data_IF_016034384407
#
_entry.id   IF_016034384407
#
_cell.length_a   1.000
_cell.length_b   1.000
_cell.length_c   1.000
_cell.angle_alpha   90.00
_cell.angle_beta   90.00
_cell.angle_gamma   90.00
#
_symmetry.space_group_name_H-M   'P 1'
#
loop_
_entity.id
_entity.type
_entity.pdbx_description
1 polymer ?
#
# COMPACT_ATOMS: atom_id res chain seq x y z
N UNK A 1 -54.91 -1.74 12.44
CA UNK A 1 -54.92 -1.03 11.63
C UNK A 1 -53.71 -0.55 11.55
N UNK A 2 -52.64 -0.73 10.95
CA UNK A 2 -52.98 -1.26 9.37
C UNK A 2 -52.81 -0.23 8.45
N UNK A 3 -52.11 0.62 7.92
CA UNK A 3 -52.07 0.92 6.91
C UNK A 3 -50.43 0.59 6.37
N UNK A 4 -50.53 0.41 5.19
CA UNK A 4 -48.66 -0.09 4.82
C UNK A 4 -48.16 1.36 4.28
N UNK A 5 -46.94 1.70 5.22
CA UNK A 5 -46.30 2.77 4.45
C UNK A 5 -45.38 2.32 3.11
N UNK A 6 -45.27 1.74 2.91
CA UNK A 6 -45.14 0.57 1.78
C UNK A 6 -45.90 1.50 0.75
N UNK A 7 -46.43 1.60 0.87
CA UNK A 7 -47.93 2.38 -0.26
C UNK A 7 -47.22 4.08 -0.48
N UNK A 8 -47.13 4.99 -0.01
CA UNK A 8 -46.19 5.67 0.40
C UNK A 8 -44.95 6.31 -0.46
N UNK A 9 -44.56 5.18 -0.99
CA UNK A 9 -43.08 4.91 -2.01
C UNK A 9 -42.94 4.76 -3.51
N UNK A 10 -44.08 5.32 -4.08
CA UNK A 10 -44.59 5.17 -5.35
C UNK A 10 -44.52 6.29 -6.25
N UNK A 11 -44.59 7.35 -5.33
CA UNK A 11 -44.34 8.71 -6.65
C UNK A 11 -43.39 9.44 -6.31
N UNK A 12 -43.44 10.11 -7.21
CA UNK A 12 -42.04 11.45 -7.14
C UNK A 12 -43.50 12.65 -6.93
N UNK A 13 -44.01 12.55 -5.89
CA UNK A 13 -44.47 13.76 -4.99
C UNK A 13 -44.13 15.02 -5.30
N UNK A 14 -44.24 15.66 -6.56
CA UNK A 14 -44.13 17.18 -6.65
C UNK A 14 -44.36 18.19 -5.29
N UNK A 15 -46.02 17.48 -4.59
CA UNK A 15 -45.71 18.57 -3.62
C UNK A 15 -44.98 18.41 -2.32
N UNK A 16 -44.00 17.21 -2.12
CA UNK A 16 -43.36 17.60 -1.19
C UNK A 16 -41.75 18.43 -1.37
N UNK A 17 -41.49 18.29 -2.51
CA UNK A 17 -40.72 18.88 -3.14
C UNK A 17 -41.07 20.67 -3.19
N UNK A 18 -42.34 20.79 -3.11
CA UNK A 18 -42.54 22.26 -3.15
C UNK A 18 -42.86 22.62 -1.63
N UNK A 19 -42.85 21.59 -0.39
CA UNK A 19 -43.20 22.32 0.45
C UNK A 19 -41.45 22.42 1.13
N UNK A 20 -40.59 21.64 0.50
CA UNK A 20 -39.07 21.85 1.03
C UNK A 20 -38.88 22.88 0.42
N UNK A 21 -39.09 23.61 -0.72
CA UNK A 21 -38.72 24.61 -1.59
C UNK A 21 -39.31 25.84 -1.05
N UNK A 22 -40.42 26.03 -0.15
CA UNK A 22 -41.05 26.86 0.52
C UNK A 22 -40.30 27.25 1.31
N UNK A 23 -39.68 25.79 2.66
CA UNK A 23 -38.93 25.89 3.20
C UNK A 23 -37.19 26.96 3.14
N UNK A 24 -37.00 26.03 1.81
CA UNK A 24 -35.53 26.38 1.40
C UNK A 24 -35.51 28.50 1.83
N UNK A 25 -36.83 28.16 0.78
CA UNK A 25 -36.45 29.85 0.82
C UNK A 25 -36.75 31.11 1.94
N UNK A 26 -36.98 30.55 2.70
CA UNK A 26 -36.98 31.09 3.80
C UNK A 26 -35.70 31.23 5.03
N UNK A 27 -34.68 30.49 4.78
CA UNK A 27 -33.79 30.43 5.05
C UNK A 27 -32.31 30.97 4.15
N UNK A 28 -31.91 31.95 4.03
CA UNK A 28 -30.53 32.58 3.58
C UNK A 28 -29.07 32.22 4.25
N UNK A 29 -28.10 31.92 3.19
CA UNK A 29 -27.12 31.03 3.56
C UNK A 29 -26.51 29.70 4.35
N UNK A 30 -27.65 28.89 3.96
CA UNK A 30 -27.49 27.36 4.99
C UNK A 30 -27.02 26.44 3.73
N UNK A 31 -26.45 25.30 3.82
CA UNK A 31 -26.57 24.15 3.70
C UNK A 31 -27.55 23.25 3.94
N UNK A 32 -28.35 22.41 3.11
CA UNK A 32 -29.11 21.53 3.10
C UNK A 32 -28.42 20.40 3.43
N UNK A 33 -28.59 19.40 4.71
CA UNK A 33 -28.26 18.79 4.84
C UNK A 33 -29.24 17.52 5.25
N UNK A 34 -29.88 16.45 4.65
CA UNK A 34 -31.58 15.88 4.74
C UNK A 34 -31.10 14.68 5.71
N UNK A 35 -31.89 14.42 6.78
CA UNK A 35 -31.22 13.38 7.99
C UNK A 35 -31.49 12.02 7.67
N UNK A 36 -32.31 11.46 6.41
CA UNK A 36 -32.24 9.72 6.27
C UNK A 36 -31.72 8.87 5.26
N UNK A 37 -30.85 8.53 5.46
CA UNK A 37 -30.33 7.78 4.35
C UNK A 37 -29.97 5.94 5.52
N UNK A 38 -30.01 5.29 4.94
CA UNK A 38 -29.66 4.03 4.90
C UNK A 38 -28.73 3.23 4.76
N UNK A 39 -27.64 4.62 5.10
CA UNK A 39 -26.11 3.49 4.69
C UNK A 39 -25.38 2.94 5.93
N UNK A 40 -24.97 1.89 5.82
CA UNK A 40 -24.32 1.17 6.80
C UNK A 40 -23.34 2.23 7.69
N UNK A 41 -22.85 1.50 9.03
CA UNK A 41 -22.47 2.13 9.87
C UNK A 41 -21.04 2.70 9.91
N UNK A 42 -20.26 2.94 8.62
CA UNK A 42 -19.22 3.29 8.14
C UNK A 42 -19.15 4.91 7.63
N UNK A 43 -19.71 5.03 6.98
CA UNK A 43 -20.28 6.17 6.60
C UNK A 43 -21.35 7.54 6.90
N UNK A 44 -20.75 8.96 6.75
CA UNK A 44 -21.96 9.56 6.86
C UNK A 44 -22.72 9.76 6.08
N UNK A 45 -24.24 9.41 6.46
CA UNK A 45 -25.15 9.19 5.62
C UNK A 45 -25.85 10.46 4.22
N UNK A 46 -24.80 10.63 3.29
CA UNK A 46 -24.92 11.50 2.49
C UNK A 46 -25.58 10.22 1.27
N UNK A 47 -26.92 10.85 0.76
CA UNK A 47 -27.40 10.24 -0.27
C UNK A 47 -27.02 10.60 -1.49
N UNK A 48 -26.94 9.73 -2.49
CA UNK A 48 -26.95 9.57 -3.77
C UNK A 48 -28.01 10.62 -4.48
N UNK A 49 -28.09 11.91 -4.50
CA UNK A 49 -29.19 12.39 -5.01
C UNK A 49 -28.87 12.61 -6.59
N UNK A 50 -28.51 11.64 -7.58
CA UNK A 50 -28.71 11.92 -8.90
C UNK A 50 -29.36 12.79 -10.06
N UNK A 51 -30.55 13.41 -9.29
CA UNK A 51 -31.68 13.60 -9.55
C UNK A 51 -32.13 15.28 -9.15
N UNK A 52 -31.75 15.75 -7.93
CA UNK A 52 -32.59 16.31 -6.53
C UNK A 52 -31.90 17.85 -7.41
N UNK A 53 -32.67 18.49 -7.62
CA UNK A 53 -32.52 20.26 -7.97
C UNK A 53 -31.81 20.82 -6.86
N UNK A 54 -30.53 20.89 -7.73
CA UNK A 54 -29.80 21.97 -6.02
C UNK A 54 -30.48 23.39 -6.65
N UNK A 55 -30.57 24.43 -5.01
CA UNK A 55 -31.03 25.51 -5.29
C UNK A 55 -29.55 26.37 -4.71
N UNK A 56 -29.61 27.62 -5.33
CA UNK A 56 -28.70 28.87 -4.84
C UNK A 56 -29.81 30.11 -4.85
N UNK A 57 -29.63 30.57 -3.67
CA UNK A 57 -30.27 32.13 -3.29
C UNK A 57 -31.99 31.48 -3.60
N UNK A 58 -32.55 30.71 -3.77
CA UNK A 58 -34.28 30.69 -4.29
C UNK A 58 -34.04 29.87 -5.46
N UNK A 59 -33.31 29.83 -6.43
CA UNK A 59 -33.34 29.58 -8.03
C UNK A 59 -32.74 28.60 -7.86
N UNK A 60 -33.22 27.49 -8.84
CA UNK A 60 -32.74 25.81 -9.42
C UNK A 60 -31.67 26.13 -9.61
N UNK A 61 -30.15 25.59 -9.43
CA UNK A 61 -29.34 25.61 -10.36
C UNK A 61 -29.41 24.92 -11.50
N UNK A 62 -28.96 25.60 -12.92
CA UNK A 62 -28.77 24.23 -14.25
C UNK A 62 -28.21 23.23 -13.89
N UNK A 63 -28.93 21.89 -13.67
CA UNK A 63 -28.66 20.83 -13.28
C UNK A 63 -27.86 20.22 -13.93
N UNK A 64 -26.63 19.87 -12.98
CA UNK A 64 -24.93 19.01 -13.31
C UNK A 64 -25.19 18.03 -12.31
N UNK A 65 -25.63 16.97 -13.07
CA UNK A 65 -25.86 15.49 -12.41
C UNK A 65 -24.98 15.30 -11.05
N UNK A 66 -24.98 14.83 -9.81
CA UNK A 66 -24.35 14.79 -8.73
C UNK A 66 -23.63 13.67 -8.42
N UNK A 67 -22.46 13.33 -9.21
CA UNK A 67 -21.78 11.88 -9.14
C UNK A 67 -21.28 11.74 -7.26
N UNK A 68 -21.66 10.68 -6.70
CA UNK A 68 -20.50 10.17 -5.66
C UNK A 68 -18.99 10.20 -6.42
N UNK A 69 -18.19 10.81 -6.22
CA UNK A 69 -16.71 10.56 -6.68
C UNK A 69 -15.92 10.34 -5.15
N UNK A 70 -14.47 9.30 -5.60
CA UNK A 70 -14.63 9.39 -4.29
C UNK A 70 -13.92 10.54 -4.22
N UNK A 71 -13.15 11.40 -3.12
CA UNK A 71 -12.75 12.88 -2.79
C UNK A 71 -10.85 12.83 -3.16
N UNK A 72 -10.40 13.09 -3.99
CA UNK A 72 -9.04 12.71 -3.98
C UNK A 72 -8.26 14.40 -2.77
N UNK A 73 -7.51 13.48 -2.13
CA UNK A 73 -6.79 14.84 -1.78
C UNK A 73 -6.23 15.50 -2.90
N UNK A 74 -6.41 17.17 -2.54
CA UNK A 74 -5.09 17.62 -3.43
C UNK A 74 -3.81 17.21 -2.55
N UNK A 75 -2.39 16.97 -3.72
CA UNK A 75 -1.40 16.64 -3.37
C UNK A 75 -0.27 17.80 -4.44
N UNK A 76 0.52 17.87 -3.99
CA UNK A 76 1.96 18.53 -4.48
C UNK A 76 3.01 17.92 -4.01
N UNK A 77 3.68 18.03 -4.99
CA UNK A 77 5.12 17.57 -4.84
C UNK A 77 6.66 18.75 -4.93
N UNK A 78 6.92 18.80 -4.12
CA UNK A 78 8.04 19.44 -3.57
C UNK A 78 9.72 19.32 -3.58
N UNK A 79 9.52 18.22 -4.17
CA UNK A 79 11.21 17.72 -4.38
C UNK A 79 10.85 16.56 -5.14
N UNK A 80 11.32 16.20 -6.49
CA UNK A 80 10.98 15.36 -7.14
C UNK A 80 12.91 15.25 -8.19
N UNK A 81 13.74 14.18 -7.97
CA UNK A 81 15.02 13.62 -7.85
C UNK A 81 15.08 12.52 -8.75
N UNK A 82 15.88 12.13 -9.85
CA UNK A 82 15.99 11.11 -10.18
C UNK A 82 17.69 10.67 -9.89
N UNK A 83 18.46 10.26 -8.70
CA UNK A 83 20.17 10.38 -9.29
C UNK A 83 20.51 8.76 -9.16
N UNK A 84 21.55 9.12 -9.55
CA UNK A 84 22.78 8.04 -10.26
C UNK A 84 23.41 7.60 -8.83
N UNK A 85 23.49 6.46 -8.65
CA UNK A 85 23.95 5.95 -7.31
C UNK A 85 23.83 6.79 -5.76
N UNK A 86 22.66 7.39 -6.24
CA UNK A 86 21.81 8.14 -4.84
C UNK A 86 22.44 9.64 -4.61
N UNK A 87 23.58 10.13 -6.13
CA UNK A 87 24.38 11.21 -5.67
C UNK A 87 24.30 12.36 -6.94
N UNK A 88 24.21 11.65 -8.04
CA UNK A 88 24.53 12.69 -9.32
C UNK A 88 23.04 12.45 -9.92
N UNK A 89 22.65 13.68 -10.81
CA UNK A 89 21.22 13.91 -11.05
C UNK A 89 21.08 13.12 -12.66
N UNK A 90 20.51 12.63 -12.84
CA UNK A 90 20.49 11.54 -13.85
C UNK A 90 20.00 12.61 -14.90
N UNK A 91 20.51 13.29 -15.90
CA UNK A 91 20.29 14.36 -17.32
C UNK A 91 19.30 13.81 -17.80
N UNK A 92 18.66 14.50 -18.49
CA UNK A 92 18.20 14.16 -19.84
C UNK A 92 18.12 13.72 -21.21
N UNK A 93 17.64 12.65 -21.33
CA UNK A 93 18.06 12.19 -22.68
C UNK A 93 19.29 11.52 -23.24
N UNK A 94 20.38 11.09 -22.12
CA UNK A 94 21.52 10.83 -21.88
C UNK A 94 21.53 9.58 -21.08
N UNK A 95 22.49 8.30 -21.73
CA UNK A 95 22.21 6.82 -21.38
C UNK A 95 23.41 7.32 -19.89
N UNK A 96 23.38 6.56 -18.24
CA UNK A 96 23.83 6.57 -17.74
C UNK A 96 23.92 5.61 -16.73
N UNK A 97 25.27 5.05 -16.89
CA UNK A 97 25.59 3.78 -16.37
C UNK A 97 25.89 3.64 -14.26
N UNK A 98 25.41 3.04 -13.76
CA UNK A 98 25.12 2.86 -12.37
C UNK A 98 24.80 2.32 -12.02
N UNK A 99 25.02 2.35 -10.29
CA UNK A 99 24.58 0.18 -9.85
C UNK A 99 23.28 0.61 -9.39
N UNK A 100 22.76 1.86 -8.75
CA UNK A 100 21.43 1.92 -8.48
C UNK A 100 20.61 3.33 -8.68
N UNK A 101 19.62 3.95 -9.26
CA UNK A 101 19.00 4.73 -9.17
C UNK A 101 17.89 4.96 -7.97
N UNK A 102 18.35 6.01 -7.67
CA UNK A 102 17.27 6.51 -6.58
C UNK A 102 16.39 7.79 -7.02
N UNK A 103 15.11 7.38 -7.19
CA UNK A 103 13.50 8.74 -7.07
C UNK A 103 13.52 8.89 -5.55
N UNK A 104 14.10 10.26 -5.80
CA UNK A 104 13.37 11.06 -4.74
C UNK A 104 12.06 11.91 -4.80
N UNK A 105 11.31 11.61 -4.01
CA UNK A 105 10.18 11.76 -4.29
C UNK A 105 9.40 12.66 -2.58
N UNK A 106 9.14 13.88 -2.59
CA UNK A 106 8.87 14.84 -1.98
C UNK A 106 7.18 15.13 -2.09
N UNK A 107 6.39 14.98 -1.13
CA UNK A 107 4.48 15.22 -1.49
C UNK A 107 4.26 15.56 -0.19
N UNK A 108 3.37 16.80 -0.49
CA UNK A 108 2.63 17.07 0.65
C UNK A 108 1.23 16.73 0.47
N UNK A 109 0.43 15.97 1.19
CA UNK A 109 -1.45 15.45 1.17
C UNK A 109 -2.15 17.06 1.59
N UNK A 110 -2.57 17.70 1.18
CA UNK A 110 -3.12 19.19 1.83
C UNK A 110 -4.39 18.71 2.27
N UNK A 111 -4.36 19.41 3.10
CA UNK A 111 -5.66 19.47 4.30
C UNK A 111 -6.84 19.92 3.15
N UNK A 112 -8.24 19.30 3.47
CA UNK A 112 -9.56 19.29 2.58
C UNK A 112 -10.03 20.33 3.45
N UNK A 113 -9.96 20.79 4.91
CA UNK A 113 -9.91 21.68 5.34
C UNK A 113 -9.42 23.53 4.87
N UNK A 114 -8.52 23.60 4.99
CA UNK A 114 -7.12 24.13 3.92
C UNK A 114 -7.73 24.95 2.84
N UNK A 115 -8.11 23.50 1.43
CA UNK A 115 -8.86 23.84 0.50
C UNK A 115 -10.39 24.35 0.14
N UNK A 116 -11.13 23.61 1.14
CA UNK A 116 -12.27 24.35 1.66
C UNK A 116 -12.29 25.53 2.06
N UNK A 117 -11.45 26.40 3.08
CA UNK A 117 -11.14 27.72 3.38
C UNK A 117 -10.82 28.53 2.49
N UNK A 118 -9.86 28.33 1.62
CA UNK A 118 -9.23 28.94 0.23
C UNK A 118 -10.43 29.40 -0.74
N UNK A 119 -11.52 28.26 -1.23
CA UNK A 119 -12.52 28.81 -2.01
C UNK A 119 -13.72 29.66 -1.18
N UNK A 120 -13.62 29.47 0.03
CA UNK A 120 -14.72 30.32 0.76
C UNK A 120 -14.04 31.80 0.95
N UNK A 121 -12.73 31.82 1.05
CA UNK A 121 -11.95 33.22 0.80
C UNK A 121 -11.86 34.04 -0.23
N UNK A 122 -12.54 33.22 -1.46
CA UNK A 122 -12.11 33.66 -3.17
C UNK A 122 -13.20 33.31 -3.75
N UNK A 123 -14.52 33.25 -3.16
CA UNK A 123 -15.51 32.88 -3.89
C UNK A 123 -15.66 33.19 -5.11
N UNK A 124 -15.95 32.57 -6.79
CA UNK A 124 -16.15 32.90 -7.73
C UNK A 124 -14.78 32.70 -8.46
N UNK A 125 -13.57 32.54 -7.89
CA UNK A 125 -12.07 33.27 -8.31
C UNK A 125 -11.86 31.33 -8.81
N UNK A 126 -11.57 31.10 -9.84
CA UNK A 126 -11.19 29.62 -10.06
C UNK A 126 -9.61 29.35 -9.67
N UNK A 127 -8.91 28.67 -8.68
CA UNK A 127 -7.94 27.87 -8.03
C UNK A 127 -6.96 27.56 -9.15
N UNK A 128 -5.11 27.98 -8.96
CA UNK A 128 -4.74 28.06 -9.41
C UNK A 128 -3.34 27.69 -8.44
N UNK A 129 -2.92 26.73 -9.22
CA UNK A 129 -3.45 25.76 -10.63
C UNK A 129 -5.12 25.19 -10.37
N UNK A 130 -5.54 24.93 -11.25
CA UNK A 130 -6.76 24.10 -11.42
C UNK A 130 -6.64 23.14 -10.48
N UNK A 131 -7.42 22.65 -9.24
CA UNK A 131 -7.66 21.37 -9.10
C UNK A 131 -8.10 20.42 -9.62
N UNK A 132 -7.93 19.30 -9.57
CA UNK A 132 -8.02 18.21 -10.54
C UNK A 132 -8.43 17.36 -9.32
N UNK A 133 -9.90 16.76 -10.41
CA UNK A 133 -10.49 15.94 -9.12
C UNK A 133 -10.15 14.15 -9.51
N UNK A 134 -8.87 13.97 -9.47
CA UNK A 134 -8.27 13.11 -9.20
C UNK A 134 -7.41 12.17 -8.70
N UNK A 135 -6.05 11.30 -8.48
CA UNK A 135 -4.84 10.84 -8.16
C UNK A 135 -4.00 11.89 -8.59
N UNK A 136 -4.31 12.89 -9.17
CA UNK A 136 -3.22 14.05 -9.91
C UNK A 136 -1.88 14.57 -8.98
N UNK A 137 -1.16 14.66 -8.77
CA UNK A 137 0.15 15.22 -7.96
C UNK A 137 0.52 16.54 -9.29
N UNK A 138 0.19 17.91 -8.02
CA UNK A 138 0.57 19.05 -8.51
C UNK A 138 2.07 19.29 -8.63
N UNK A 139 3.31 19.20 -10.01
CA UNK A 139 4.51 19.39 -9.59
C UNK A 139 4.67 21.09 -8.59
N UNK A 140 5.28 21.49 -7.96
CA UNK A 140 5.69 22.78 -7.54
C UNK A 140 7.09 22.51 -7.33
N UNK A 141 8.40 21.40 -7.42
CA UNK A 141 9.14 21.08 -7.15
C UNK A 141 10.74 22.29 -7.23
N UNK A 142 10.43 23.15 -7.83
CA UNK A 142 10.98 24.51 -8.53
C UNK A 142 11.21 25.75 -7.48
N UNK A 143 11.50 26.11 -7.41
CA UNK A 143 11.23 27.86 -7.01
C UNK A 143 10.63 28.27 -7.86
N UNK A 144 10.58 28.23 -9.13
CA UNK A 144 9.95 28.93 -10.22
C UNK A 144 8.47 28.72 -10.43
N UNK A 145 8.53 27.28 -10.20
CA UNK A 145 7.14 26.39 -10.03
C UNK A 145 6.17 26.97 -8.69
N UNK A 146 6.46 26.92 -7.93
CA UNK A 146 6.33 27.56 -6.56
C UNK A 146 5.95 28.96 -6.57
N UNK A 147 6.80 29.82 -7.14
CA UNK A 147 6.43 31.45 -7.49
C UNK A 147 5.10 31.25 -8.91
N UNK A 148 4.84 30.56 -9.47
CA UNK A 148 3.81 30.72 -10.10
C UNK A 148 2.65 29.89 -9.25
N UNK A 149 2.22 29.36 -7.96
CA UNK A 149 1.43 29.46 -7.02
C UNK A 149 1.12 29.40 -5.83
N UNK A 150 1.37 30.63 -5.69
CA UNK A 150 1.32 31.34 -4.43
C UNK A 150 0.89 31.08 -3.03
N UNK A 151 -0.75 30.65 -4.13
CA UNK A 151 -1.79 30.76 -2.65
C UNK A 151 -1.78 29.58 -2.66
N UNK A 152 -1.56 28.46 -3.43
CA UNK A 152 -1.46 26.51 -3.63
C UNK A 152 -0.54 26.15 -2.71
N UNK A 153 0.35 27.35 -2.52
CA UNK A 153 1.94 26.63 -1.54
C UNK A 153 1.50 27.39 -0.34
N UNK A 154 0.62 28.11 0.18
CA UNK A 154 0.30 28.63 1.23
C UNK A 154 -1.14 27.82 1.95
N UNK A 155 -1.33 26.78 1.06
CA UNK A 155 -1.99 25.37 1.56
C UNK A 155 -1.34 24.61 2.71
N UNK A 156 -2.26 24.44 3.93
CA UNK A 156 -1.69 23.96 4.84
C UNK A 156 -1.69 21.96 4.47
N UNK A 157 -0.48 21.60 5.03
CA UNK A 157 -0.61 20.26 5.15
C UNK A 157 -0.74 19.66 5.94
N UNK A 158 -1.49 18.16 5.71
CA UNK A 158 -2.03 17.46 6.89
C UNK A 158 -0.70 16.21 6.74
N UNK A 159 -0.25 16.09 5.89
CA UNK A 159 1.13 15.10 5.70
C UNK A 159 2.13 15.58 4.76
N UNK A 160 3.55 15.28 5.32
CA UNK A 160 3.75 15.22 4.51
C UNK A 160 4.92 13.83 4.43
N UNK A 161 5.20 13.61 3.10
CA UNK A 161 5.89 11.95 2.95
C UNK A 161 7.35 12.42 2.06
N UNK A 162 8.66 11.95 2.49
CA UNK A 162 9.55 12.26 1.91
C UNK A 162 10.22 10.31 1.60
N UNK A 163 10.17 10.31 0.53
CA UNK A 163 10.09 9.16 -0.01
C UNK A 163 11.78 9.05 -0.84
N UNK A 164 12.30 7.78 -0.53
CA UNK A 164 13.53 7.52 -1.44
C UNK A 164 12.95 6.29 -2.12
N UNK A 165 12.79 5.78 -3.24
CA UNK A 165 13.13 4.65 -4.14
C UNK A 165 13.88 4.59 -4.69
N UNK A 166 14.44 3.18 -4.16
CA UNK A 166 16.08 2.76 -4.77
C UNK A 166 15.43 1.51 -5.88
N UNK A 167 15.73 1.84 -6.95
CA UNK A 167 15.70 0.90 -7.87
C UNK A 167 17.49 0.33 -8.51
N UNK A 168 17.44 -1.21 -8.24
CA UNK A 168 18.50 -1.96 -8.77
C UNK A 168 18.44 -2.91 -9.84
N UNK A 169 19.19 -2.99 -10.53
CA UNK A 169 19.17 -3.64 -12.14
C UNK A 169 18.75 -5.59 -11.53
N UNK A 170 18.45 -5.88 -10.76
CA UNK A 170 18.14 -6.92 -10.52
C UNK A 170 16.89 -7.07 -9.97
N UNK A 171 16.15 -5.75 -10.29
CA UNK A 171 14.99 -5.99 -10.16
C UNK A 171 13.98 -5.46 -8.60
N UNK A 172 15.54 -5.18 -7.83
CA UNK A 172 14.87 -4.47 -6.44
C UNK A 172 13.94 -3.02 -7.03
N UNK A 173 13.23 -3.01 -6.18
CA UNK A 173 12.90 -1.50 -5.39
C UNK A 173 12.23 -1.67 -3.59
N UNK A 174 13.44 -0.48 -3.30
CA UNK A 174 13.35 -0.45 -1.99
C UNK A 174 12.88 1.08 -1.47
N UNK A 175 11.69 1.38 -1.40
CA UNK A 175 11.13 2.46 -1.02
C UNK A 175 11.45 2.69 0.70
N UNK A 176 12.16 4.17 1.14
CA UNK A 176 12.73 4.77 2.07
C UNK A 176 11.67 5.83 2.24
N UNK A 177 10.61 5.44 3.53
CA UNK A 177 9.44 6.38 3.56
C UNK A 177 9.40 7.23 4.66
N UNK A 178 9.82 8.33 5.16
CA UNK A 178 9.33 8.95 6.29
C UNK A 178 8.13 10.24 6.07
N UNK A 179 7.11 9.82 6.58
CA UNK A 179 5.78 10.20 7.22
C UNK A 179 5.84 11.25 7.99
N UNK A 180 5.67 13.00 7.87
CA UNK A 180 5.37 13.56 9.33
C UNK A 180 4.13 14.16 9.19
N UNK A 181 3.15 13.80 10.54
CA UNK A 181 1.94 14.47 10.18
C UNK A 181 1.47 16.04 11.47
N UNK A 182 1.33 17.05 10.23
CA UNK A 182 1.15 18.41 10.82
C UNK A 182 0.23 18.73 11.37
N UNK A 183 -0.98 18.09 11.01
CA UNK A 183 -1.98 18.01 12.23
C UNK A 183 -2.50 16.79 12.77
N UNK A 184 -3.56 17.55 14.24
CA UNK A 184 -3.93 16.29 14.81
C UNK A 184 -4.69 15.24 14.01
N UNK A 185 -4.74 13.69 13.64
CA UNK A 185 -5.55 13.08 13.15
C UNK A 185 -6.40 11.73 14.18
N UNK A 186 -7.64 11.58 13.85
CA UNK A 186 -8.08 10.49 15.03
C UNK A 186 -7.47 8.79 14.08
N UNK A 187 -6.99 8.86 12.74
CA UNK A 187 -6.18 7.77 12.83
C UNK A 187 -5.41 7.89 11.04
N UNK A 188 -4.49 7.39 10.80
CA UNK A 188 -4.22 6.98 9.75
C UNK A 188 -3.79 5.66 9.28
N UNK A 189 -3.95 4.91 7.62
CA UNK A 189 -3.62 4.25 7.21
C UNK A 189 -2.50 3.63 6.29
N UNK A 190 -1.49 3.00 6.10
CA UNK A 190 -1.03 3.66 5.03
C UNK A 190 -0.71 1.67 4.50
N UNK A 191 -1.43 1.83 3.45
CA UNK A 191 -1.28 0.25 2.25
C UNK A 191 0.41 1.05 1.85
N UNK A 192 0.97 0.95 2.18
CA UNK A 192 2.41 0.96 1.85
C UNK A 192 2.88 0.78 0.23
N UNK A 193 3.56 -0.21 0.11
CA UNK A 193 3.56 0.14 -1.82
C UNK A 193 2.88 -1.00 -2.37
N UNK A 194 1.57 -0.40 -3.04
CA UNK A 194 0.86 -1.10 -3.97
C UNK A 194 1.58 -1.44 -4.82
N UNK A 195 2.02 -2.74 -5.30
CA UNK A 195 2.71 -3.43 -6.58
C UNK A 195 2.63 -4.51 -6.67
N UNK A 196 2.29 -5.45 -8.05
CA UNK A 196 2.45 -6.84 -8.13
C UNK A 196 1.16 -7.51 -8.73
N UNK A 197 0.37 -6.64 -9.33
CA UNK A 197 -0.91 -7.04 -10.54
C UNK A 197 -0.93 -6.60 -11.74
N UNK A 198 0.62 -6.24 -12.31
CA UNK A 198 0.28 -5.98 -13.80
C UNK A 198 1.39 -6.74 -14.34
N UNK A 199 2.25 -6.60 -15.60
CA UNK A 199 2.89 -7.34 -16.55
C UNK A 199 2.54 -8.82 -16.38
N UNK A 200 3.82 -9.15 -16.96
CA UNK A 200 4.01 -10.71 -17.36
C UNK A 200 3.72 -11.92 -16.37
N UNK A 201 3.91 -11.76 -15.01
CA UNK A 201 3.52 -12.32 -13.96
C UNK A 201 2.53 -12.64 -13.19
N UNK A 202 1.59 -11.50 -14.11
CA UNK A 202 -0.07 -11.69 -13.59
C UNK A 202 -0.82 -12.29 -15.09
N UNK A 203 0.06 -12.55 -15.68
CA UNK A 203 -0.59 -13.45 -17.34
C UNK A 203 -0.30 -14.80 -16.77
N UNK A 204 0.72 -15.04 -16.62
CA UNK A 204 0.89 -16.76 -16.13
C UNK A 204 0.09 -17.51 -15.78
N UNK A 205 0.14 -18.97 -15.82
CA UNK A 205 -1.07 -19.94 -16.16
C UNK A 205 -1.30 -20.29 -14.83
N UNK A 206 0.20 -20.53 -14.15
CA UNK A 206 0.51 -20.99 -13.35
C UNK A 206 0.97 -19.94 -11.59
N UNK A 207 0.12 -19.94 -10.63
CA UNK A 207 0.71 -18.92 -9.77
C UNK A 207 0.75 -19.18 -8.37
N UNK A 208 1.42 -19.43 -7.68
CA UNK A 208 1.65 -19.63 -6.10
C UNK A 208 2.02 -18.72 -5.35
N UNK A 209 1.04 -18.62 -4.37
CA UNK A 209 1.41 -17.24 -2.56
C UNK A 209 1.82 -17.66 -1.73
N UNK A 210 2.78 -17.30 -1.49
CA UNK A 210 2.82 -17.94 0.16
C UNK A 210 3.09 -16.67 1.15
N UNK A 211 2.86 -16.82 1.91
CA UNK A 211 3.34 -15.29 3.05
C UNK A 211 3.53 -16.45 4.39
N UNK A 212 4.77 -16.45 4.56
CA UNK A 212 5.42 -16.92 5.98
C UNK A 212 4.89 -16.57 7.15
N UNK A 213 4.82 -17.13 8.30
CA UNK A 213 4.25 -17.05 9.18
C UNK A 213 2.37 -17.05 9.41
N UNK A 214 1.77 -17.01 8.32
CA UNK A 214 0.23 -17.60 8.60
C UNK A 214 -0.14 -19.12 8.94
N UNK A 215 -1.43 -19.29 9.39
CA UNK A 215 -1.80 -20.56 9.43
C UNK A 215 -2.65 -21.16 8.05
N UNK A 216 -2.99 -21.97 7.93
CA UNK A 216 -3.84 -22.43 7.13
C UNK A 216 -5.32 -21.80 7.80
N UNK A 217 -6.16 -21.40 7.01
CA UNK A 217 -7.06 -20.30 7.03
C UNK A 217 -8.48 -21.22 6.25
N UNK A 218 -9.63 -21.38 6.61
CA UNK A 218 -10.94 -21.78 6.20
C UNK A 218 -11.03 -20.12 5.77
N UNK A 219 -11.44 -19.52 4.32
CA UNK A 219 -12.02 -18.17 4.24
C UNK A 219 -13.26 -18.11 3.26
N UNK A 220 -14.38 -17.76 4.29
CA UNK A 220 -15.46 -17.49 2.94
C UNK A 220 -15.21 -16.52 1.92
N UNK A 221 -16.12 -16.76 0.73
CA UNK A 221 -16.06 -15.83 -0.32
C UNK A 221 -16.98 -14.48 0.22
N UNK A 222 -16.91 -13.74 -0.99
CA UNK A 222 -17.73 -12.34 -0.50
C UNK A 222 -18.79 -12.00 -0.50
N UNK A 223 -19.31 -13.18 -1.17
CA UNK A 223 -20.99 -13.49 -1.06
C UNK A 223 -21.42 -15.04 -0.39
N UNK A 224 -22.51 -14.48 0.04
CA UNK A 224 -23.28 -16.13 0.74
C UNK A 224 -23.29 -17.15 0.17
N UNK A 225 -23.37 -17.18 -1.12
CA UNK A 225 -23.11 -18.46 -1.96
C UNK A 225 -21.64 -19.05 -2.39
N UNK A 226 -20.40 -17.64 -2.08
CA UNK A 226 -19.15 -18.01 -2.15
C UNK A 226 -18.92 -19.86 -1.31
N UNK A 227 -18.00 -20.36 -1.90
CA UNK A 227 -17.39 -21.39 -1.08
C UNK A 227 -16.39 -21.18 -0.15
N UNK A 228 -16.47 -21.94 0.84
CA UNK A 228 -15.18 -21.65 1.45
C UNK A 228 -14.22 -21.95 1.19
N UNK A 229 -12.69 -21.53 0.94
CA UNK A 229 -11.96 -21.88 0.13
C UNK A 229 -10.77 -22.39 1.95
N UNK A 230 -10.14 -23.38 1.36
CA UNK A 230 -9.26 -23.56 2.46
C UNK A 230 -7.69 -23.10 2.03
N UNK A 231 -7.60 -21.99 2.22
CA UNK A 231 -5.92 -21.47 2.06
C UNK A 231 -4.44 -21.87 2.70
N UNK A 232 -3.83 -22.23 2.52
CA UNK A 232 -2.65 -22.34 3.12
C UNK A 232 -1.46 -21.64 2.94
N UNK A 233 -1.52 -20.21 2.87
CA UNK A 233 -0.76 -19.06 2.67
C UNK A 233 0.57 -19.41 3.18
N UNK A 234 0.71 -20.69 4.28
CA UNK A 234 1.93 -20.61 5.23
C UNK A 234 2.89 -22.06 3.78
N UNK A 235 1.97 -22.52 2.87
CA UNK A 235 2.82 -23.67 2.02
C UNK A 235 2.70 -22.40 0.72
N UNK A 236 3.39 -23.04 0.09
CA UNK A 236 3.35 -22.50 -1.31
C UNK A 236 2.22 -23.01 -2.45
N UNK A 237 1.59 -22.06 -1.64
CA UNK A 237 -0.82 -22.15 -1.93
C UNK A 237 -0.91 -21.76 -3.67
N UNK A 238 -1.20 -23.14 -4.50
CA UNK A 238 -1.16 -22.88 -5.82
C UNK A 238 -3.03 -22.37 -5.67
N UNK A 239 -2.65 -20.70 -6.42
CA UNK A 239 -3.89 -20.05 -6.75
C UNK A 239 -5.05 -20.71 -7.46
N UNK A 240 -6.21 -20.74 -7.13
CA UNK A 240 -7.59 -21.12 -7.97
C UNK A 240 -7.65 -20.40 -9.35
N UNK A 241 -8.15 -20.10 -10.38
CA UNK A 241 -8.48 -19.31 -11.50
C UNK A 241 -9.15 -18.25 -10.78
N UNK A 242 -10.16 -18.87 -10.59
CA UNK A 242 -10.61 -17.49 -9.43
C UNK A 242 -11.37 -17.84 -8.13
N UNK A 243 -11.06 -16.39 -7.88
CA UNK A 243 -10.73 -16.18 -6.39
C UNK A 243 -11.93 -15.19 -5.66
N UNK A 244 -13.11 -15.19 -5.29
CA UNK A 244 -13.74 -14.29 -4.67
C UNK A 244 -13.55 -13.80 -3.05
N UNK A 245 -12.29 -13.58 -2.80
CA UNK A 245 -11.99 -13.21 -1.67
C UNK A 245 -12.24 -11.59 -1.56
N UNK A 246 -12.58 -10.98 0.27
CA UNK A 246 -11.61 -9.86 0.24
C UNK A 246 -11.74 -9.88 1.86
N UNK A 247 -10.62 -10.04 2.32
CA UNK A 247 -10.11 -10.46 3.47
C UNK A 247 -9.09 -9.74 3.85
N UNK A 248 -9.08 -9.43 5.12
CA UNK A 248 -7.89 -8.50 5.71
C UNK A 248 -7.05 -9.43 6.67
N UNK A 249 -6.04 -9.93 6.43
CA UNK A 249 -5.26 -10.75 7.83
C UNK A 249 -4.85 -9.76 8.75
N UNK A 250 -4.73 -10.32 9.61
CA UNK A 250 -4.66 -9.44 11.26
C UNK A 250 -4.06 -10.68 12.10
N UNK A 251 -3.75 -10.23 13.34
CA UNK A 251 -2.95 -11.36 14.20
C UNK A 251 -3.25 -12.65 14.52
N UNK A 252 -4.44 -13.13 14.73
CA UNK A 252 -5.25 -14.11 14.85
C UNK A 252 -4.79 -15.30 13.83
N UNK A 253 -4.72 -15.08 12.32
CA UNK A 253 -4.78 -15.51 11.74
C UNK A 253 -3.06 -16.01 11.29
N UNK A 254 -1.99 -15.36 12.60
CA UNK A 254 -0.58 -15.76 11.87
C UNK A 254 -0.57 -17.42 13.50
N UNK A 255 0.84 -17.56 12.74
CA UNK A 255 1.37 -19.01 13.26
C UNK A 255 1.76 -17.90 15.20
N UNK A 256 2.34 -17.13 15.10
CA UNK A 256 2.72 -16.44 16.60
C UNK A 256 1.87 -15.20 16.03
N UNK A 257 1.06 -14.57 17.35
CA UNK A 257 0.20 -13.60 17.08
C UNK A 257 1.44 -12.03 17.12
N UNK A 258 2.70 -12.40 17.86
CA UNK A 258 3.46 -11.63 18.31
C UNK A 258 4.94 -11.54 17.05
N UNK A 259 4.93 -12.50 16.33
CA UNK A 259 5.41 -12.60 15.01
C UNK A 259 5.09 -12.39 14.12
N UNK A 260 4.34 -11.16 13.34
CA UNK A 260 3.47 -11.10 12.68
C UNK A 260 4.25 -11.50 11.12
N UNK A 261 3.54 -11.64 9.67
CA UNK A 261 4.08 -11.83 8.40
C UNK A 261 4.88 -10.02 7.77
N UNK A 262 5.49 -10.08 7.57
CA UNK A 262 6.68 -9.16 6.95
C UNK A 262 6.62 -9.26 5.42
N UNK A 263 6.51 -10.47 4.56
CA UNK A 263 6.53 -10.65 3.30
C UNK A 263 5.28 -10.86 2.90
N UNK A 264 5.33 -10.95 1.61
CA UNK A 264 3.85 -11.91 0.54
C UNK A 264 4.77 -11.94 -0.49
N UNK A 265 5.13 -13.38 -0.98
CA UNK A 265 5.71 -13.89 -2.43
C UNK A 265 4.95 -14.32 -3.08
N UNK A 266 4.67 -14.29 -4.40
CA UNK A 266 4.17 -14.77 -5.73
C UNK A 266 5.18 -15.28 -6.46
N UNK A 267 5.10 -16.52 -6.91
CA UNK A 267 5.65 -17.32 -8.08
C UNK A 267 4.84 -18.12 -9.20
N UNK A 268 5.47 -17.41 -10.64
CA UNK A 268 4.66 -17.83 -11.40
C UNK A 268 5.52 -17.91 -12.67
N UNK A 269 4.47 -18.94 -13.26
CA UNK A 269 5.02 -19.10 -14.80
C UNK A 269 4.05 -20.10 -15.56
N UNK A 270 3.98 -20.63 -17.04
CA UNK A 270 3.44 -21.14 -17.67
C UNK A 270 2.97 -23.03 -17.46
N UNK A 271 4.02 -23.65 -17.28
CA UNK A 271 4.40 -24.92 -16.56
C UNK A 271 4.88 -25.19 -15.57
N UNK A 272 6.08 -24.13 -15.08
CA UNK A 272 6.79 -24.27 -13.98
C UNK A 272 7.34 -22.63 -14.02
N UNK A 273 8.07 -22.82 -12.60
CA UNK A 273 8.48 -21.70 -12.03
C UNK A 273 9.14 -20.74 -12.85
N UNK A 274 8.94 -19.57 -13.62
CA UNK A 274 9.65 -18.45 -13.81
C UNK A 274 10.12 -17.14 -13.58
N UNK A 275 8.98 -16.75 -12.70
CA UNK A 275 9.43 -15.39 -12.26
C UNK A 275 8.50 -15.43 -10.98
N UNK A 276 9.47 -14.93 -9.89
CA UNK A 276 9.23 -14.56 -8.57
C UNK A 276 8.93 -13.21 -8.18
N UNK A 277 8.06 -12.66 -7.47
CA UNK A 277 8.18 -11.29 -6.79
C UNK A 277 7.83 -11.40 -5.40
N UNK A 278 8.83 -10.87 -4.64
CA UNK A 278 8.52 -10.34 -2.67
C UNK A 278 8.15 -9.00 -2.65
N UNK A 279 7.27 -9.38 -2.09
CA UNK A 279 6.69 -7.46 -1.54
C UNK A 279 6.72 -7.77 -0.05
N UNK A 280 7.53 -6.83 0.25
CA UNK A 280 7.41 -6.82 1.78
C UNK A 280 8.12 -5.69 2.74
N UNK A 281 8.43 -5.94 3.79
CA UNK A 281 8.93 -4.45 4.77
C UNK A 281 10.32 -5.30 5.52
N UNK A 282 11.00 -4.49 5.96
CA UNK A 282 12.40 -4.27 6.51
C UNK A 282 12.00 -4.91 7.97
N UNK A 283 13.09 -5.85 8.23
CA UNK A 283 13.06 -6.62 9.55
C UNK A 283 13.89 -6.39 10.74
N UNK A 284 14.64 -4.78 10.12
CA UNK A 284 16.16 -4.46 10.94
C UNK A 284 15.41 -3.19 10.74
N UNK A 285 14.89 -2.23 10.16
CA UNK A 285 14.59 -0.63 10.26
C UNK A 285 12.94 -0.37 10.43
N UNK A 286 12.48 0.34 10.90
CA UNK A 286 11.28 1.23 10.85
C UNK A 286 10.51 0.70 11.49
N UNK A 287 9.12 0.75 11.23
CA UNK A 287 7.69 0.40 11.58
C UNK A 287 7.64 -0.93 12.07
N UNK A 288 7.93 -1.70 10.83
CA UNK A 288 8.48 -3.13 10.95
C UNK A 288 9.42 -4.16 11.39
N UNK A 289 10.41 -3.57 11.96
CA UNK A 289 11.71 -4.49 12.64
C UNK A 289 11.05 -5.01 13.41
N UNK A 290 11.80 -6.31 13.56
CA UNK A 290 11.87 -7.04 14.57
C UNK A 290 11.89 -6.91 15.94
N UNK A 291 12.92 -6.08 16.35
CA UNK A 291 12.30 -5.03 17.33
C UNK A 291 10.65 -4.35 17.65
N UNK A 292 9.86 -4.04 17.03
CA UNK A 292 9.27 -3.66 16.48
C UNK A 292 7.67 -4.80 17.01
N UNK A 293 8.03 -5.60 16.74
CA UNK A 293 6.89 -6.90 16.42
C UNK A 293 5.62 -6.43 15.92
N UNK A 294 5.59 -5.83 14.86
CA UNK A 294 4.60 -5.03 13.97
C UNK A 294 3.56 -4.28 15.41
N UNK A 295 4.04 -3.84 15.71
CA UNK A 295 2.77 -3.06 17.27
C UNK A 295 2.08 -2.08 16.94
N UNK A 296 3.06 -1.20 15.22
CA UNK A 296 1.71 -0.20 14.11
C UNK A 296 1.06 -0.93 13.23
N UNK A 297 0.47 -2.10 13.71
CA UNK A 297 -0.21 -3.27 12.19
C UNK A 297 -1.38 -4.03 12.86
N UNK A 298 -2.48 -3.36 12.52
CA UNK A 298 -3.50 -4.29 13.26
C UNK A 298 -3.71 -5.51 12.26
N UNK A 299 -3.25 -5.28 10.83
CA UNK A 299 -4.04 -6.25 9.51
C UNK A 299 -2.82 -5.97 9.14
N UNK A 300 -2.23 -6.74 8.29
CA UNK A 300 -0.89 -6.82 7.71
C UNK A 300 -1.17 -6.84 6.11
N UNK A 301 -2.04 -7.24 5.56
CA UNK A 301 -2.51 -7.71 4.74
C UNK A 301 -3.71 -7.60 4.13
N UNK A 302 -4.13 -6.74 2.85
CA UNK A 302 -5.51 -7.08 2.51
C UNK A 302 -5.56 -7.81 0.62
N UNK A 303 -6.21 -8.86 1.02
CA UNK A 303 -6.27 -9.46 -0.15
C UNK A 303 -8.05 -9.42 -0.27
N UNK A 304 -7.47 -9.33 -1.93
CA UNK A 304 -8.88 -8.73 -2.92
C UNK A 304 -9.11 -9.58 -3.78
N UNK A 305 -10.03 -9.85 -4.34
CA UNK A 305 -11.04 -10.63 -5.45
C UNK A 305 -10.09 -10.79 -6.62
N UNK A 306 -9.64 -9.54 -7.07
CA UNK A 306 -8.17 -9.26 -7.47
C UNK A 306 -7.40 -10.81 -7.83
N UNK A 307 -6.95 -11.59 -6.78
CA UNK A 307 -5.75 -11.89 -5.92
C UNK A 307 -4.74 -10.58 -5.71
N UNK A 308 -4.82 -9.48 -5.82
CA UNK A 308 -4.34 -8.35 -5.38
C UNK A 308 -4.01 -8.57 -4.17
N UNK A 309 -2.61 -8.03 -3.80
CA UNK A 309 -2.44 -7.90 -2.43
C UNK A 309 -1.51 -6.59 -1.57
N UNK A 310 -2.16 -6.21 -0.45
CA UNK A 310 -1.86 -4.78 -0.50
C UNK A 310 -1.32 -4.92 0.81
N UNK A 311 0.26 -5.14 0.87
CA UNK A 311 0.22 -4.81 2.81
C UNK A 311 0.33 -3.67 3.50
N UNK A 312 0.21 -3.74 4.68
CA UNK A 312 -0.10 -2.53 5.03
C UNK A 312 1.10 -2.00 5.83
N UNK A 313 1.52 -1.07 6.39
CA UNK A 313 2.69 -0.56 6.97
C UNK A 313 2.34 0.06 8.68
N UNK A 314 0.80 0.48 8.58
CA UNK A 314 0.75 0.97 9.78
C UNK A 314 -0.57 1.02 9.86
N UNK A 315 -0.98 0.82 10.90
CA UNK A 315 -2.26 1.78 11.66
C UNK A 315 -2.36 2.83 12.59
N UNK A 316 -2.45 4.18 12.84
CA UNK A 316 -2.05 4.95 13.52
C UNK A 316 -3.12 5.09 14.16
N UNK A 317 -3.28 5.42 15.57
CA UNK A 317 -4.69 5.99 16.42
C UNK A 317 -4.17 7.57 16.99
N UNK A 318 -4.63 8.48 17.23
CA UNK A 318 -4.34 9.74 17.92
C UNK A 318 -3.29 10.16 17.09
N UNK A 319 -3.23 10.72 15.97
CA UNK A 319 -2.22 10.97 15.92
C UNK A 319 -1.49 12.65 16.34
N UNK A 320 -0.80 12.94 16.80
CA UNK A 320 -0.29 13.86 16.87
C UNK A 320 0.24 15.19 15.92
N UNK A 321 0.80 16.46 15.80
CA UNK A 321 1.23 17.18 14.84
C UNK A 321 2.48 16.91 15.01
N UNK A 322 3.36 16.94 14.76
CA UNK A 322 4.69 16.68 14.39
C UNK A 322 5.35 15.30 14.76
N UNK A 323 4.69 14.06 14.69
CA UNK A 323 4.62 12.93 14.69
C UNK A 323 4.84 12.24 13.45
N UNK A 324 5.83 11.47 13.58
CA UNK A 324 6.72 10.88 12.45
C UNK A 324 6.82 9.28 12.44
N UNK A 325 6.77 8.40 11.22
CA UNK A 325 6.58 7.00 10.91
C UNK A 325 7.64 6.92 9.75
N UNK A 326 8.61 6.59 10.07
CA UNK A 326 9.75 5.52 9.35
C UNK A 326 9.10 4.14 8.77
N UNK A 327 9.16 4.23 7.53
CA UNK A 327 8.86 2.82 7.24
C UNK A 327 9.64 2.23 5.78
N UNK A 328 10.25 1.26 5.82
CA UNK A 328 11.41 0.86 4.75
C UNK A 328 10.51 -0.19 4.04
N UNK A 329 10.14 -0.19 2.66
CA UNK A 329 9.41 -1.49 2.22
C UNK A 329 10.42 -1.60 1.26
N UNK A 330 9.92 -3.29 0.10
CA UNK A 330 10.41 -3.57 -0.74
C UNK A 330 9.95 -4.49 -1.27
N UNK A 331 10.09 -4.11 -2.90
CA UNK A 331 9.64 -5.30 -3.79
C UNK A 331 11.22 -5.86 -4.54
N UNK A 332 10.98 -7.01 -4.74
CA UNK A 332 11.90 -7.23 -5.43
C UNK A 332 11.83 -9.12 -6.30
N UNK A 333 11.87 -8.83 -7.83
CA UNK A 333 11.69 -9.26 -8.51
C UNK A 333 12.82 -10.36 -8.58
N UNK A 334 12.45 -12.19 -8.92
CA UNK A 334 13.54 -12.91 -8.92
C UNK A 334 13.41 -14.26 -9.81
N UNK A 335 14.58 -14.69 -10.21
CA UNK A 335 14.12 -15.92 -11.13
C UNK A 335 14.45 -17.01 -9.82
N UNK A 336 13.22 -18.05 -9.88
CA UNK A 336 13.27 -19.54 -9.12
C UNK A 336 14.37 -20.04 -9.33
N UNK A 337 14.52 -20.40 -10.68
CA UNK A 337 15.61 -21.10 -11.43
C UNK A 337 17.20 -21.04 -10.97
N UNK A 338 17.31 -19.88 -9.66
CA UNK A 338 18.65 -19.39 -9.71
C UNK A 338 19.32 -20.43 -8.83
N UNK A 339 17.83 -21.03 -7.49
CA UNK A 339 18.40 -21.79 -6.65
C UNK A 339 17.57 -23.08 -6.96
N UNK A 340 17.00 -23.59 -7.60
CA UNK A 340 15.97 -24.42 -7.77
C UNK A 340 15.37 -25.45 -6.32
N UNK A 341 16.25 -25.32 -5.67
CA UNK A 341 15.84 -26.03 -4.07
C UNK A 341 15.00 -25.05 -3.59
N UNK A 342 15.31 -23.97 -3.47
CA UNK A 342 14.64 -22.57 -2.54
C UNK A 342 13.24 -22.10 -3.54
N UNK A 343 11.98 -22.68 -2.84
CA UNK A 343 10.86 -21.74 -2.90
C UNK A 343 11.24 -20.06 -3.46
N UNK A 344 11.92 -19.28 -2.82
CA UNK A 344 12.39 -18.31 -2.98
C UNK A 344 13.95 -17.85 -2.46
N UNK A 345 14.39 -17.35 -3.72
CA UNK A 345 16.00 -17.20 -3.39
C UNK A 345 16.08 -15.58 -4.11
N UNK A 346 16.35 -14.72 -3.04
CA UNK A 346 16.42 -13.16 -2.86
C UNK A 346 16.98 -12.42 -2.42
N UNK A 347 17.57 -11.10 -2.67
CA UNK A 347 18.23 -10.12 -1.83
C UNK A 347 18.27 -9.05 -2.31
N UNK A 348 18.48 -7.72 -1.74
CA UNK A 348 18.16 -6.55 -1.64
C UNK A 348 19.32 -5.80 -0.80
N UNK A 349 19.75 -4.25 -0.73
CA UNK A 349 20.18 -3.56 -0.41
C UNK A 349 19.41 -2.05 0.58
N UNK A 350 19.96 -2.70 1.56
CA UNK A 350 19.20 -1.72 2.98
C UNK A 350 20.18 -0.64 3.26
N UNK A 351 20.45 0.34 3.12
CA UNK A 351 21.18 0.94 3.48
C UNK A 351 22.39 0.48 2.94
N UNK A 352 23.47 0.43 4.00
CA UNK A 352 24.58 -0.06 4.07
C UNK A 352 25.09 -1.54 3.54
N UNK A 353 23.87 -2.98 4.29
CA UNK A 353 23.49 -3.58 4.66
C UNK A 353 22.70 -4.37 3.40
N UNK A 354 23.20 -5.43 3.22
CA UNK A 354 22.29 -6.80 2.11
C UNK A 354 21.62 -7.62 2.89
N UNK A 355 20.27 -7.60 2.50
CA UNK A 355 19.64 -8.76 2.94
C UNK A 355 19.44 -9.96 2.37
N UNK A 356 19.48 -11.31 2.56
CA UNK A 356 19.29 -11.85 1.96
C UNK A 356 17.82 -12.95 2.44
N UNK A 357 17.31 -13.58 1.72
CA UNK A 357 16.17 -14.40 2.30
C UNK A 357 16.25 -15.59 1.19
N UNK A 358 15.62 -16.62 2.37
CA UNK A 358 15.89 -17.78 1.79
C UNK A 358 14.61 -18.62 2.31
N UNK A 359 13.41 -18.88 1.43
CA UNK A 359 12.98 -19.69 1.79
C UNK A 359 12.60 -21.46 1.02
N UNK A 360 12.25 -22.66 1.68
CA UNK A 360 12.49 -23.85 1.59
C UNK A 360 11.21 -24.59 1.46
N UNK A 361 10.31 -25.17 1.04
CA UNK A 361 9.04 -26.03 1.28
C UNK A 361 9.38 -27.30 1.19
N UNK A 362 10.82 -27.87 1.28
CA UNK A 362 11.14 -29.35 1.27
C UNK A 362 12.43 -29.50 2.37
N UNK A 363 12.80 -31.09 2.97
CA UNK A 363 13.81 -31.58 3.45
C UNK A 363 14.85 -30.81 2.95
N UNK A 364 16.15 -30.08 3.41
CA UNK A 364 17.62 -30.45 2.83
C UNK A 364 18.85 -30.65 3.82
N UNK A 365 19.89 -31.46 3.41
CA UNK A 365 20.96 -31.72 4.08
C UNK A 365 22.06 -31.16 3.05
N UNK A 366 22.92 -30.55 4.35
CA UNK A 366 24.22 -29.85 3.73
C UNK A 366 23.78 -29.21 2.47
N UNK A 367 23.35 -28.41 2.06
CA UNK A 367 22.97 -27.16 0.63
C UNK A 367 23.87 -26.40 0.83
N UNK A 368 24.63 -26.28 -0.36
CA UNK A 368 25.02 -25.09 -0.33
C UNK A 368 24.37 -24.23 -1.36
N UNK A 369 24.62 -23.17 -1.01
CA UNK A 369 23.63 -21.88 -1.31
C UNK A 369 24.79 -21.10 -2.19
N UNK A 370 25.00 -20.90 -3.54
CA UNK A 370 26.24 -20.08 -3.83
C UNK A 370 25.52 -18.18 -3.59
N UNK A 371 26.07 -17.59 -3.03
CA UNK A 371 25.83 -15.95 -3.13
C UNK A 371 26.82 -15.31 -4.08
N UNK A 372 25.87 -14.41 -4.54
CA UNK A 372 26.96 -13.67 -5.56
C UNK A 372 28.53 -13.44 -5.13
N UNK A 373 29.51 -13.18 -5.45
CA UNK A 373 30.58 -13.32 -5.11
C UNK A 373 30.71 -11.78 -4.41
N UNK A 374 30.30 -11.03 -4.77
CA UNK A 374 30.24 -9.06 -4.13
C UNK A 374 29.74 -9.41 -2.75
N UNK A 375 29.34 -10.57 -2.31
CA UNK A 375 28.65 -11.00 -0.63
C UNK A 375 29.78 -11.42 -0.03
N UNK A 376 30.90 -12.04 -1.13
CA UNK A 376 31.70 -12.92 -0.09
C UNK A 376 32.79 -12.20 0.53
N UNK A 377 33.17 -12.44 2.32
CA UNK A 377 33.84 -11.81 2.62
C UNK A 377 33.08 -10.76 3.98
N UNK A 378 31.30 -10.82 3.43
CA UNK A 378 30.72 -10.18 4.09
C UNK A 378 30.39 -10.74 5.67
N UNK A 379 30.27 -9.70 6.61
CA UNK A 379 30.05 -10.65 8.12
C UNK A 379 28.55 -10.82 8.06
N UNK A 380 27.88 -12.17 8.80
CA UNK A 380 26.58 -12.95 8.91
C UNK A 380 26.10 -12.11 10.03
N UNK A 381 24.93 -11.86 10.12
CA UNK A 381 23.84 -12.11 11.29
C UNK A 381 22.91 -12.44 10.75
N UNK A 382 22.15 -13.65 11.96
CA UNK A 382 20.83 -14.00 11.19
C UNK A 382 19.91 -12.69 11.89
N UNK A 383 19.23 -12.64 11.15
CA UNK A 383 17.96 -11.41 11.74
C UNK A 383 16.63 -12.50 12.10
N UNK A 384 16.76 -13.59 10.94
CA UNK A 384 15.33 -14.03 11.22
C UNK A 384 15.60 -15.73 10.83
N UNK A 385 15.02 -16.96 11.69
CA UNK A 385 14.96 -18.30 11.47
C UNK A 385 13.73 -19.08 11.88
N UNK A 386 13.85 -19.99 10.77
CA UNK A 386 12.66 -21.04 11.83
C UNK A 386 13.63 -21.84 12.45
N UNK A 387 13.05 -22.58 13.27
CA UNK A 387 13.57 -23.57 14.32
C UNK A 387 14.05 -24.63 13.09
N UNK A 388 13.45 -25.24 12.52
CA UNK A 388 13.74 -26.08 11.49
C UNK A 388 14.94 -26.14 10.46
N UNK A 389 15.53 -24.91 10.34
CA UNK A 389 17.03 -24.50 9.88
C UNK A 389 17.82 -24.26 10.57
N UNK A 390 18.96 -25.18 9.96
CA UNK A 390 20.37 -24.98 10.85
C UNK A 390 21.22 -24.26 9.87
N UNK A 391 22.11 -23.10 9.94
CA UNK A 391 22.72 -22.40 9.45
C UNK A 391 24.01 -22.92 9.54
N UNK A 392 24.95 -23.86 9.02
CA UNK A 392 26.31 -24.24 9.30
C UNK A 392 27.23 -23.27 8.57
N UNK A 393 27.23 -22.50 8.30
CA UNK A 393 28.24 -21.26 7.52
C UNK A 393 28.23 -20.19 8.90
N UNK A 394 29.28 -19.91 9.56
CA UNK A 394 29.72 -18.96 10.37
C UNK A 394 30.56 -17.63 10.43
N UNK A 395 30.12 -16.79 10.93
CA UNK A 395 30.97 -15.23 10.96
C UNK A 395 30.75 -14.28 9.70
N UNK A 396 30.76 -14.99 8.40
CA UNK A 396 31.45 -14.29 7.64
C UNK A 396 30.88 -15.19 5.95
N UNK A 397 30.36 -14.69 5.07
CA UNK A 397 30.25 -15.64 3.74
C UNK A 397 31.46 -16.41 3.15
N UNK A 398 31.34 -17.43 2.94
CA UNK A 398 32.59 -17.78 1.72
C UNK A 398 32.75 -17.51 0.24
N UNK A 399 33.61 -17.77 -0.02
CA UNK A 399 33.60 -17.46 -2.17
C UNK A 399 32.66 -18.64 -2.39
N UNK A 400 32.74 -19.63 -1.91
CA UNK A 400 31.55 -20.75 -2.32
C UNK A 400 30.18 -20.34 -2.28
N UNK A 401 29.91 -19.67 -0.95
CA UNK A 401 28.52 -19.09 -0.45
C UNK A 401 28.76 -19.93 0.90
N UNK A 402 27.05 -19.89 1.44
CA UNK A 402 26.07 -20.55 2.68
C UNK A 402 26.27 -21.86 2.83
N UNK A 403 26.19 -22.55 4.09
CA UNK A 403 25.71 -23.96 3.79
C UNK A 403 24.56 -23.97 5.06
N UNK A 404 23.59 -24.83 4.70
CA UNK A 404 22.33 -25.12 5.61
C UNK A 404 21.50 -26.41 5.65
N UNK A 405 21.21 -26.82 6.55
CA UNK A 405 19.94 -27.65 6.45
C UNK A 405 18.19 -27.28 7.06
N UNK A 406 17.44 -28.11 6.46
CA UNK A 406 16.27 -27.72 6.66
C UNK A 406 15.64 -28.82 6.81
N UNK A 407 15.28 -29.42 8.39
CA UNK A 407 15.29 -30.38 9.24
C UNK A 407 13.56 -30.97 8.97
N UNK A 408 12.81 -30.20 8.09
CA UNK A 408 11.18 -30.80 7.78
C UNK A 408 10.75 -30.16 6.37
N UNK A 409 9.26 -29.88 6.43
CA UNK A 409 8.75 -29.19 5.10
C UNK A 409 8.93 -28.32 4.80
N UNK A 410 9.61 -27.03 5.69
CA UNK A 410 9.34 -25.94 5.59
C UNK A 410 10.72 -25.05 6.51
N UNK A 411 11.22 -24.27 5.84
CA UNK A 411 12.02 -23.74 6.90
C UNK A 411 12.69 -22.16 6.04
N UNK A 412 12.79 -21.17 6.64
CA UNK A 412 13.12 -19.99 5.89
C UNK A 412 14.53 -19.61 6.50
N UNK A 413 15.17 -18.26 6.01
CA UNK A 413 16.22 -17.39 6.41
C UNK A 413 16.34 -16.37 5.78
N UNK A 414 16.28 -15.55 6.63
CA UNK A 414 17.15 -14.50 6.66
C UNK A 414 18.25 -13.71 7.14
N UNK A 415 19.23 -13.15 6.37
CA UNK A 415 19.99 -12.65 6.77
C UNK A 415 20.85 -11.42 6.53
N UNK A 416 21.20 -10.38 7.17
CA UNK A 416 21.87 -8.78 7.22
C UNK A 416 23.43 -9.31 7.15
N UNK A 417 24.08 -8.98 5.72
CA UNK A 417 25.08 -8.86 5.58
C UNK A 417 25.88 -7.56 5.26
N UNK A 418 27.01 -7.62 6.11
CA UNK A 418 27.79 -6.15 6.48
C UNK A 418 28.87 -6.34 5.67
#
# INVERSE_FOLDING_TARGET
KDNNIKDLIKDDDSNSLKELADKINKVKDKILVHPWGSGSDYAPNFRKHSKAPLFYKGNPLPFQESIFTQMYPLNRITDYRLLADGKTPVPEDTDVVCNFVDLIFVHDVISPNAAVRSVMENPGKKPSPEWVGSWNMMMVNTPELQKQYPEYMKLAAMVTYNNRFRFEARGANVLYRNAVFHTRLKSARDLGVMYGWSGEIARKKMQYFYIPKMKPLQLKGRTEDDPVLDCDFSANYLMPEKMNLSVWFTRKDCLDPDDVPDRFIRVSGDNEPELGIALGYSLINGNTAKANKGAGRDSFYFFWYTKKMYPQAYTLNEIKPGQMMETICYRQYFNPQLEPDATSFYWHREGSSWLVYLDFHKELKNKLICLPNHLAGRKITVVEKTPSLTLHTEKTVPEEGIRLDVSGKHGYLVLKLD
#
